data_IF_215554605722
#
_entry.id   IF_215554605722
#
_cell.length_a   1.000
_cell.length_b   1.000
_cell.length_c   1.000
_cell.angle_alpha   90.00
_cell.angle_beta   90.00
_cell.angle_gamma   90.00
#
_symmetry.space_group_name_H-M   'P 1'
#
loop_
_entity.id
_entity.type
_entity.pdbx_description
1 polymer ?
#
# COMPACT_ATOMS: atom_id res chain seq x y z
N UNK A 1 25.21 3.76 28.85
CA UNK A 1 23.37 3.87 28.55
C UNK A 1 22.65 5.23 27.65
N UNK A 2 22.97 6.34 28.62
CA UNK A 2 22.20 7.76 27.88
C UNK A 2 22.90 8.03 26.10
N UNK A 3 24.20 7.30 25.91
CA UNK A 3 24.87 7.90 24.70
C UNK A 3 23.88 6.99 23.78
N UNK A 4 24.12 5.48 23.54
CA UNK A 4 23.59 4.90 22.86
C UNK A 4 21.93 4.93 22.68
N UNK A 5 21.11 5.43 23.59
CA UNK A 5 19.99 5.86 23.52
C UNK A 5 19.54 6.91 22.66
N UNK A 6 20.15 8.05 23.03
CA UNK A 6 20.50 9.64 22.06
C UNK A 6 20.99 9.17 20.51
N UNK A 7 21.94 8.49 20.66
CA UNK A 7 22.56 7.95 18.91
C UNK A 7 21.10 7.09 18.04
N UNK A 8 20.51 5.90 19.35
CA UNK A 8 19.27 5.53 18.53
C UNK A 8 18.30 6.38 18.27
N UNK A 9 17.70 7.22 19.23
CA UNK A 9 16.87 8.63 18.62
C UNK A 9 17.13 9.02 17.56
N UNK A 10 18.17 10.27 17.48
CA UNK A 10 18.84 10.52 16.26
C UNK A 10 18.71 9.59 15.25
N UNK A 11 18.83 8.66 15.05
CA UNK A 11 19.30 7.91 13.68
C UNK A 11 17.99 7.03 13.30
N UNK A 12 17.00 6.76 14.54
CA UNK A 12 15.15 6.88 14.22
C UNK A 12 14.72 8.48 13.75
N UNK A 13 15.05 9.00 13.70
CA UNK A 13 14.25 10.56 13.84
C UNK A 13 14.56 10.69 12.22
N UNK A 14 16.14 10.41 12.32
CA UNK A 14 16.96 10.74 10.97
C UNK A 14 16.12 9.73 9.43
N UNK A 15 16.23 8.64 10.14
CA UNK A 15 15.60 7.87 9.20
C UNK A 15 13.95 7.83 8.72
N UNK A 16 13.56 7.93 9.69
CA UNK A 16 12.00 8.62 8.97
C UNK A 16 11.72 9.79 8.82
N UNK A 17 12.58 11.03 8.75
CA UNK A 17 12.61 12.46 8.21
C UNK A 17 12.77 11.89 6.88
N UNK A 18 13.68 11.17 6.48
CA UNK A 18 14.37 10.84 5.11
C UNK A 18 13.14 9.85 4.30
N UNK A 19 12.53 8.63 4.81
CA UNK A 19 11.46 7.90 4.32
C UNK A 19 10.43 9.12 3.78
N UNK A 20 10.01 9.82 4.75
CA UNK A 20 8.78 10.19 4.64
C UNK A 20 8.83 11.29 3.82
N UNK A 21 10.45 11.89 3.46
CA UNK A 21 10.85 13.13 2.24
C UNK A 21 11.05 12.15 0.83
N UNK A 22 11.71 11.04 1.17
CA UNK A 22 11.20 10.31 -0.47
C UNK A 22 10.05 9.80 -1.21
N UNK A 23 9.05 9.62 0.20
CA UNK A 23 7.71 9.47 -0.23
C UNK A 23 6.80 10.73 -0.31
N UNK A 24 6.82 11.75 0.36
CA UNK A 24 6.40 12.83 -0.58
C UNK A 24 6.82 13.60 -1.94
N UNK A 25 7.90 13.65 -2.03
CA UNK A 25 8.83 14.43 -3.13
C UNK A 25 8.64 13.59 -4.12
N UNK A 26 8.89 11.90 -3.92
CA UNK A 26 8.84 11.30 -5.26
C UNK A 26 7.22 11.28 -5.29
N UNK A 27 6.21 10.83 -4.73
CA UNK A 27 4.71 11.21 -5.48
C UNK A 27 4.70 12.43 -6.04
N UNK A 28 4.88 13.15 -5.37
CA UNK A 28 4.13 14.77 -6.19
C UNK A 28 5.47 15.08 -7.68
N UNK A 29 6.75 14.34 -7.48
CA UNK A 29 7.26 14.25 -9.09
C UNK A 29 7.05 13.79 -9.81
N UNK A 30 5.93 12.02 -9.52
CA UNK A 30 5.60 11.38 -10.26
C UNK A 30 4.08 12.15 -10.81
N UNK A 31 3.01 12.88 -10.17
CA UNK A 31 2.18 13.61 -10.34
C UNK A 31 2.17 14.41 -11.38
N UNK A 32 3.40 15.40 -11.18
CA UNK A 32 3.59 16.15 -12.04
C UNK A 32 4.60 15.65 -13.41
N UNK A 33 4.76 14.57 -13.58
CA UNK A 33 5.35 13.94 -15.01
C UNK A 33 4.00 13.27 -15.35
N UNK A 34 3.30 12.70 -15.06
CA UNK A 34 1.57 11.97 -15.30
C UNK A 34 1.23 13.24 -16.15
N UNK A 35 1.20 14.32 -15.51
CA UNK A 35 0.30 15.42 -15.59
C UNK A 35 0.77 16.22 -16.98
N UNK A 36 2.09 16.48 -16.94
CA UNK A 36 2.73 17.20 -18.31
C UNK A 36 2.86 15.89 -19.25
N UNK A 37 3.14 15.01 -18.75
CA UNK A 37 3.05 13.84 -20.42
C UNK A 37 1.20 13.60 -20.77
N UNK A 38 0.46 14.24 -20.03
CA UNK A 38 -1.14 14.19 -20.33
C UNK A 38 -1.44 15.68 -21.19
N UNK A 39 -0.88 16.54 -20.71
CA UNK A 39 -1.19 17.96 -21.17
C UNK A 39 0.03 18.21 -22.72
N UNK A 40 1.08 17.36 -23.15
CA UNK A 40 1.93 17.25 -24.01
C UNK A 40 1.67 17.57 -25.09
N UNK A 41 1.51 18.48 -26.12
CA UNK A 41 1.47 18.54 -27.47
C UNK A 41 1.26 17.57 -28.61
N UNK A 42 2.12 16.83 -28.49
CA UNK A 42 2.21 15.71 -29.03
C UNK A 42 1.67 14.37 -28.92
N UNK A 43 0.83 15.00 -28.15
CA UNK A 43 -0.04 13.80 -27.70
C UNK A 43 0.36 12.65 -26.74
N UNK A 44 -0.07 11.56 -26.10
CA UNK A 44 -0.09 10.11 -25.76
C UNK A 44 -0.28 9.67 -27.05
N UNK A 45 0.47 8.30 -27.65
CA UNK A 45 0.23 7.66 -27.89
C UNK A 45 -1.36 6.50 -28.20
N UNK A 46 -2.39 6.85 -28.13
CA UNK A 46 -3.94 6.89 -27.61
C UNK A 46 -4.20 7.98 -26.31
N UNK A 47 -5.15 8.49 -26.84
CA UNK A 47 -5.97 9.46 -25.97
C UNK A 47 -6.40 8.30 -24.74
N UNK A 48 -5.72 8.19 -23.57
CA UNK A 48 -6.62 7.72 -22.27
C UNK A 48 -7.60 8.56 -22.12
N UNK A 49 -8.79 7.64 -21.38
CA UNK A 49 -9.74 8.43 -20.75
C UNK A 49 -9.34 8.89 -19.65
N UNK A 50 -10.31 10.12 -19.71
CA UNK A 50 -9.29 11.17 -18.53
C UNK A 50 -9.62 10.66 -16.96
N UNK A 51 -10.38 9.12 -16.77
CA UNK A 51 -10.63 8.76 -15.33
C UNK A 51 -9.14 8.34 -15.44
N UNK A 52 -8.82 7.06 -16.39
CA UNK A 52 -7.46 6.61 -16.27
C UNK A 52 -6.28 7.65 -16.00
N UNK A 53 -5.80 8.45 -16.92
CA UNK A 53 -5.15 9.61 -16.29
C UNK A 53 -5.48 10.02 -15.21
N UNK A 54 -6.87 10.10 -14.53
CA UNK A 54 -6.40 10.50 -13.28
C UNK A 54 -6.30 9.62 -12.37
N UNK A 55 -6.92 8.36 -12.45
CA UNK A 55 -6.15 6.79 -11.53
C UNK A 55 -4.50 6.89 -11.82
N UNK A 56 -3.89 7.11 -12.71
CA UNK A 56 -2.37 6.91 -13.00
C UNK A 56 -1.73 8.73 -12.14
N UNK A 57 -2.06 9.43 -12.24
CA UNK A 57 -1.92 10.26 -11.24
C UNK A 57 -2.22 10.33 -9.96
N UNK A 58 -2.54 10.00 -9.59
CA UNK A 58 -3.21 9.94 -7.85
C UNK A 58 -2.79 8.76 -7.25
N UNK A 59 -3.54 7.79 -7.80
CA UNK A 59 -3.32 6.03 -6.97
C UNK A 59 -2.62 5.54 -7.22
N UNK A 60 -1.53 5.08 -8.47
CA UNK A 60 -0.56 4.84 -9.15
C UNK A 60 0.77 5.47 -8.70
N UNK A 61 0.81 7.00 -8.66
CA UNK A 61 2.02 7.73 -7.93
C UNK A 61 1.95 7.32 -6.65
N UNK A 62 0.79 7.47 -5.89
CA UNK A 62 1.27 6.85 -4.78
C UNK A 62 1.85 5.73 -4.25
N UNK A 63 1.10 4.56 -4.82
CA UNK A 63 1.13 3.33 -4.53
C UNK A 63 3.16 3.13 -5.00
N UNK A 64 3.51 3.78 -6.00
CA UNK A 64 5.05 3.44 -6.90
C UNK A 64 5.57 4.70 -5.02
N UNK A 65 5.33 5.31 -4.71
CA UNK A 65 5.82 6.49 -3.90
C UNK A 65 5.96 5.29 -2.61
N UNK A 66 4.72 5.16 -2.54
CA UNK A 66 4.81 4.06 -1.29
C UNK A 66 5.88 3.14 -0.93
N UNK A 67 6.46 2.63 -1.73
CA UNK A 67 7.38 1.65 -1.98
C UNK A 67 8.91 1.95 -1.42
N UNK A 68 9.24 3.15 -1.48
CA UNK A 68 10.30 3.71 -0.91
C UNK A 68 10.07 3.43 0.84
N UNK A 69 8.97 3.51 1.54
CA UNK A 69 8.49 3.28 2.16
C UNK A 69 9.03 2.11 2.92
N UNK A 70 8.69 0.56 1.94
CA UNK A 70 8.75 -0.53 2.49
C UNK A 70 10.27 -0.81 2.13
N UNK A 71 11.23 -0.17 1.33
CA UNK A 71 12.66 -0.24 1.46
C UNK A 71 12.88 0.03 2.91
N UNK A 72 13.01 1.21 2.93
CA UNK A 72 13.51 1.82 3.76
C UNK A 72 13.06 0.43 5.53
N UNK A 73 11.87 0.04 5.40
CA UNK A 73 11.52 -0.60 6.79
C UNK A 73 12.14 -2.20 6.59
N UNK A 74 12.26 -2.63 5.16
CA UNK A 74 13.06 -3.88 4.90
C UNK A 74 14.33 -3.58 5.55
N UNK A 75 15.14 -2.76 5.48
CA UNK A 75 16.21 -2.41 5.57
C UNK A 75 16.44 -2.43 6.76
N UNK A 76 15.77 -1.49 8.04
CA UNK A 76 15.18 -1.13 8.67
C UNK A 76 15.71 -3.00 9.77
N UNK A 77 14.45 -3.50 9.19
CA UNK A 77 14.64 -4.82 9.81
C UNK A 77 15.56 -5.89 9.89
N UNK A 78 16.36 -5.34 8.39
CA UNK A 78 17.23 -6.43 8.18
C UNK A 78 18.61 -5.97 8.99
N UNK A 79 19.17 -4.94 9.37
CA UNK A 79 19.84 -3.87 9.97
C UNK A 79 19.22 -4.62 11.38
N UNK A 80 18.50 -4.32 12.21
CA UNK A 80 17.91 -5.07 13.53
C UNK A 80 17.92 -6.46 13.40
N UNK A 81 17.74 -7.42 12.80
CA UNK A 81 17.87 -8.97 12.29
C UNK A 81 19.27 -9.28 12.54
N UNK A 82 20.04 -8.81 11.91
CA UNK A 82 21.71 -8.66 11.48
C UNK A 82 22.38 -8.76 12.99
N UNK A 83 21.61 -7.32 13.74
CA UNK A 83 22.33 -6.82 15.18
C UNK A 83 22.03 -7.84 16.02
N UNK A 84 20.56 -8.31 16.06
CA UNK A 84 19.90 -9.30 16.78
C UNK A 84 20.54 -10.61 16.68
N UNK A 85 20.82 -11.44 15.81
CA UNK A 85 21.56 -12.38 15.25
C UNK A 85 23.20 -12.74 15.72
N UNK A 86 23.71 -11.88 15.54
CA UNK A 86 25.26 -11.27 16.15
C UNK A 86 24.84 -11.37 16.88
N UNK A 87 24.76 -10.24 17.85
CA UNK A 87 24.55 -10.60 19.39
C UNK A 87 24.30 -11.61 20.31
N UNK A 88 23.10 -12.24 19.68
CA UNK A 88 22.77 -13.75 20.16
C UNK A 88 23.97 -14.54 19.97
N UNK A 89 24.84 -15.30 19.03
CA UNK A 89 25.33 -15.96 18.18
C UNK A 89 26.54 -16.12 18.98
N UNK A 90 27.06 -14.27 19.56
CA UNK A 90 28.52 -14.23 20.48
C UNK A 90 28.04 -14.41 21.92
N UNK A 91 26.88 -14.93 22.16
CA UNK A 91 26.16 -15.09 23.54
C UNK A 91 26.18 -16.67 23.62
N UNK A 92 25.41 -17.39 22.61
CA UNK A 92 25.16 -19.09 22.84
C UNK A 92 24.77 -18.92 21.09
N UNK A 93 25.11 -19.91 20.25
CA UNK A 93 24.68 -19.93 18.76
C UNK A 93 23.48 -21.04 18.80
N UNK A 94 23.44 -21.80 20.11
CA UNK A 94 21.81 -22.15 19.62
C UNK A 94 20.96 -21.16 20.30
N UNK A 95 21.30 -20.60 21.29
CA UNK A 95 20.15 -19.12 21.49
C UNK A 95 19.68 -18.30 19.69
N UNK A 96 20.77 -18.00 18.84
CA UNK A 96 20.97 -17.30 17.81
C UNK A 96 20.16 -18.10 16.59
N UNK A 97 20.38 -19.85 17.00
CA UNK A 97 19.46 -20.62 16.30
C UNK A 97 17.96 -21.12 15.76
N UNK A 98 17.77 -20.75 17.48
CA UNK A 98 16.20 -20.82 17.69
C UNK A 98 15.40 -19.73 17.50
N UNK A 99 15.79 -18.62 17.95
CA UNK A 99 15.53 -17.21 17.03
C UNK A 99 15.42 -16.94 15.63
N UNK A 100 16.37 -17.61 14.83
CA UNK A 100 16.20 -17.00 13.87
C UNK A 100 15.26 -18.33 12.99
N UNK A 101 15.34 -19.34 13.36
CA UNK A 101 14.35 -20.17 12.90
C UNK A 101 12.64 -19.73 13.14
N UNK A 102 12.25 -19.15 14.51
CA UNK A 102 11.77 -18.73 14.43
C UNK A 102 10.98 -17.05 13.83
N UNK A 103 11.74 -16.54 13.60
CA UNK A 103 11.80 -15.39 12.51
C UNK A 103 11.50 -15.72 11.15
N UNK A 104 12.11 -16.90 10.76
CA UNK A 104 11.83 -18.07 9.53
C UNK A 104 10.86 -18.13 9.36
N UNK A 105 9.75 -19.00 10.86
CA UNK A 105 8.84 -19.70 10.92
C UNK A 105 7.53 -18.28 10.63
N UNK A 106 7.90 -17.48 11.70
CA UNK A 106 6.58 -16.33 11.77
C UNK A 106 5.91 -16.04 10.21
N UNK A 107 6.22 -15.73 8.85
CA UNK A 107 5.80 -15.57 7.74
C UNK A 107 5.08 -16.08 6.78
N UNK A 108 5.48 -18.22 7.38
CA UNK A 108 4.90 -19.29 7.20
C UNK A 108 3.75 -19.09 8.11
N UNK A 109 3.58 -18.90 9.51
CA UNK A 109 2.19 -18.83 9.87
C UNK A 109 1.61 -17.90 9.59
N UNK A 110 2.09 -16.50 9.51
CA UNK A 110 1.33 -15.69 9.14
C UNK A 110 0.56 -15.89 7.67
N UNK A 111 0.72 -16.43 6.71
CA UNK A 111 0.32 -17.02 5.32
C UNK A 111 -0.30 -17.64 5.49
N UNK A 112 -0.51 -18.78 6.50
CA UNK A 112 -1.35 -19.83 6.62
C UNK A 112 -2.63 -19.32 7.55
N UNK A 113 -2.57 -18.48 7.64
CA UNK A 113 -3.74 -17.71 8.94
C UNK A 113 -4.63 -16.72 7.87
N UNK A 114 -3.52 -16.21 6.93
CA UNK A 114 -3.61 -14.60 6.00
C UNK A 114 -4.97 -15.37 4.65
N UNK A 115 -4.51 -16.42 4.53
CA UNK A 115 -5.24 -17.07 2.91
C UNK A 115 -6.75 -17.56 3.57
N UNK A 116 -6.84 -17.96 3.87
CA UNK A 116 -8.78 -17.95 4.35
C UNK A 116 -8.79 -16.88 4.77
N UNK A 117 -8.63 -15.57 5.90
CA UNK A 117 -9.12 -14.79 5.76
C UNK A 117 -9.26 -13.83 4.67
N UNK A 118 -8.53 -13.55 3.92
CA UNK A 118 -8.68 -12.56 2.59
C UNK A 118 -9.84 -13.71 1.80
N UNK A 119 -9.84 -15.28 1.50
CA UNK A 119 -10.77 -16.19 0.85
C UNK A 119 -12.66 -15.21 1.08
N UNK A 120 -12.41 -15.18 2.78
CA UNK A 120 -13.55 -14.95 3.28
C UNK A 120 -13.90 -12.94 2.62
N UNK A 121 -12.89 -11.79 3.28
CA UNK A 121 -13.18 -10.81 3.20
C UNK A 121 -13.99 -10.61 1.33
N UNK A 122 -12.67 -11.70 0.60
CA UNK A 122 -13.25 -11.21 -1.05
C UNK A 122 -14.60 -11.97 -1.59
N UNK A 123 -15.43 -12.28 -0.81
CA UNK A 123 -16.65 -13.19 -0.67
C UNK A 123 -17.63 -12.02 -0.07
N UNK A 124 -16.92 -11.46 0.80
CA UNK A 124 -18.30 -10.52 1.46
C UNK A 124 -18.55 -9.32 0.41
N UNK A 125 -17.07 -8.62 -0.45
CA UNK A 125 -16.64 -7.80 -0.98
C UNK A 125 -17.58 -8.23 -2.56
N UNK A 126 -17.53 -8.78 -2.59
CA UNK A 126 -18.32 -9.39 -3.93
C UNK A 126 -19.87 -9.60 -3.64
N UNK A 127 -19.90 -9.48 -2.73
CA UNK A 127 -21.90 -9.88 -2.74
C UNK A 127 -22.17 -8.36 -2.41
N UNK A 128 -20.99 -7.31 -1.46
CA UNK A 128 -21.62 -5.90 -1.44
C UNK A 128 -21.39 -5.14 -2.72
N UNK A 129 -20.58 -5.78 -3.55
CA UNK A 129 -20.79 -5.45 -4.92
C UNK A 129 -22.25 -4.75 -5.44
N UNK A 130 -22.13 -6.65 -5.49
CA UNK A 130 -23.71 -6.46 -6.08
C UNK A 130 -24.64 -6.31 -5.99
N UNK A 131 -25.25 -5.71 -4.33
CA UNK A 131 -25.78 -5.30 -3.66
C UNK A 131 -25.80 -3.89 -3.92
N UNK A 132 -24.90 -3.11 -4.44
CA UNK A 132 -24.04 -1.60 -4.63
C UNK A 132 -24.78 -1.67 -6.35
N UNK A 133 -24.59 -2.45 -7.18
CA UNK A 133 -24.93 -3.00 -8.32
C UNK A 133 -26.41 -2.50 -9.17
N UNK A 134 -27.48 -3.47 -8.28
CA UNK A 134 -28.60 -3.77 -8.05
C UNK A 134 -29.35 -2.44 -7.99
N UNK A 135 -28.70 -1.54 -6.53
CA UNK A 135 -29.01 -0.52 -6.00
C UNK A 135 -28.85 0.59 -7.21
N UNK A 136 -28.17 0.73 -7.71
CA UNK A 136 -27.55 1.49 -8.57
C UNK A 136 -28.63 1.24 -9.86
N UNK A 137 -29.27 -0.10 -10.09
CA UNK A 137 -29.77 -0.58 -11.40
C UNK A 137 -31.35 -0.09 -11.19
N UNK A 138 -31.95 -0.22 -9.67
CA UNK A 138 -32.65 0.44 -9.13
C UNK A 138 -33.36 1.83 -9.14
N UNK A 139 -32.17 2.40 -8.85
CA UNK A 139 -32.30 3.55 -8.64
C UNK A 139 -31.89 4.52 -10.08
N UNK A 140 -31.42 4.26 -11.31
CA UNK A 140 -31.13 4.39 -12.33
C UNK A 140 -32.80 3.89 -13.35
N UNK A 141 -33.38 2.78 -12.90
CA UNK A 141 -34.67 2.38 -13.16
C UNK A 141 -35.77 3.60 -13.16
N UNK A 142 -35.99 3.69 -12.33
CA UNK A 142 -37.15 4.62 -11.26
C UNK A 142 -36.67 6.01 -12.08
N UNK A 143 -36.15 6.29 -12.07
CA UNK A 143 -36.10 7.89 -13.34
C UNK A 143 -37.11 7.28 -14.30
N UNK A 144 -36.28 5.90 -14.95
CA UNK A 144 -36.84 5.78 -16.20
C UNK A 144 -38.19 5.91 -16.43
N UNK A 145 -38.97 4.71 -14.94
CA UNK A 145 -40.47 4.92 -14.47
C UNK A 145 -41.22 6.05 -14.67
N UNK A 146 -40.23 7.29 -13.71
CA UNK A 146 -40.88 8.44 -13.59
C UNK A 146 -41.00 9.19 -14.94
N UNK A 147 -40.25 9.17 -16.21
CA UNK A 147 -39.81 9.72 -17.25
C UNK A 147 -41.12 9.18 -18.31
N UNK A 148 -41.73 7.80 -18.09
CA UNK A 148 -43.16 6.94 -18.49
C UNK A 148 -44.43 8.00 -18.33
N UNK A 149 -44.34 8.70 -16.97
CA UNK A 149 -45.49 9.40 -15.97
C UNK A 149 -46.53 8.12 -15.52
N UNK A 150 -46.14 7.40 -14.90
CA UNK A 150 -46.95 6.64 -13.97
C UNK A 150 -46.99 7.23 -12.53
N UNK A 151 -47.15 8.42 -12.35
CA UNK A 151 -48.42 8.85 -11.14
C UNK A 151 -49.36 9.47 -10.99
N UNK A 152 -50.17 8.88 -12.48
CA UNK A 152 -51.56 9.31 -12.77
C UNK A 152 -52.06 7.84 -13.19
N UNK A 153 -52.50 6.87 -12.30
CA UNK A 153 -53.48 6.11 -12.52
C UNK A 153 -53.92 5.81 -10.73
#
# INVERSE_FOLDING_TARGET
MGGLFAVLIVCWRTGSRLTTGVYVYGEHDLRLLAADRVLHPAGLAGRRPPGEALTIATSDASNVSGVSWLIAEQGAALAGLLTAALSLFLISWQLAAVVLAATAAQPVVLHLLSGPLERRAYAEQREAARAGALATDFTAGFRALKGFGAEGA
#
